data_IF_213304604616
#
_entry.id   IF_213304604616
#
_cell.length_a   1.000
_cell.length_b   1.000
_cell.length_c   1.000
_cell.angle_alpha   90.00
_cell.angle_beta   90.00
_cell.angle_gamma   90.00
#
_symmetry.space_group_name_H-M   'P 1'
#
loop_
_entity.id
_entity.type
_entity.pdbx_description
1 polymer ?
#
# COMPACT_ATOMS: atom_id res chain seq x y z
N UNK A 1 5.15 11.29 -25.52
CA UNK A 1 4.95 12.35 -23.95
C UNK A 1 6.08 12.03 -23.49
N UNK A 2 6.86 13.61 -22.99
CA UNK A 2 8.19 13.65 -22.25
C UNK A 2 7.60 14.27 -20.62
N UNK A 3 7.98 12.66 -19.87
CA UNK A 3 8.22 12.84 -18.77
C UNK A 3 8.96 13.87 -18.19
N UNK A 4 8.02 14.61 -17.79
CA UNK A 4 9.21 16.39 -17.19
C UNK A 4 9.81 15.38 -15.71
N UNK A 5 10.70 16.48 -15.20
CA UNK A 5 11.50 16.17 -14.08
C UNK A 5 10.83 15.76 -13.15
N UNK A 6 9.57 17.02 -12.47
CA UNK A 6 8.50 16.71 -11.58
C UNK A 6 8.06 15.44 -11.66
N UNK A 7 7.90 15.05 -12.55
CA UNK A 7 6.52 13.63 -12.81
C UNK A 7 7.61 12.61 -12.36
N UNK A 8 8.82 12.08 -12.43
CA UNK A 8 9.68 11.67 -12.21
C UNK A 8 9.98 11.62 -10.32
N UNK A 9 9.92 13.06 -10.29
CA UNK A 9 10.08 13.18 -8.87
C UNK A 9 8.86 12.37 -8.09
N UNK A 10 7.80 12.71 -8.36
CA UNK A 10 6.32 12.70 -8.26
C UNK A 10 6.37 11.42 -7.88
N UNK A 11 6.97 10.51 -8.79
CA UNK A 11 6.34 8.94 -8.74
C UNK A 11 7.37 8.20 -7.63
N UNK A 12 9.05 8.73 -7.29
CA UNK A 12 9.26 8.38 -6.69
C UNK A 12 9.10 8.71 -5.53
N UNK A 13 8.40 9.71 -5.15
CA UNK A 13 7.45 10.21 -4.03
C UNK A 13 6.47 9.27 -3.54
N UNK A 14 5.86 8.97 -4.90
CA UNK A 14 4.63 8.26 -4.26
C UNK A 14 4.99 7.02 -4.17
N UNK A 15 5.95 6.43 -4.73
CA UNK A 15 6.33 4.90 -4.60
C UNK A 15 7.42 4.96 -2.77
N UNK A 16 7.98 5.67 -2.37
CA UNK A 16 8.47 5.92 -1.23
C UNK A 16 7.56 5.75 -0.20
N UNK A 17 6.28 6.53 -0.61
CA UNK A 17 5.08 6.63 0.18
C UNK A 17 4.39 4.84 0.65
N UNK A 18 3.79 4.95 -0.14
CA UNK A 18 3.48 3.50 -0.59
C UNK A 18 4.35 2.35 -0.04
N UNK A 19 5.84 1.91 0.05
CA UNK A 19 6.18 1.10 0.37
C UNK A 19 6.84 1.53 2.01
N UNK A 20 6.93 2.83 2.50
CA UNK A 20 6.91 3.02 4.00
C UNK A 20 5.27 2.55 4.62
N UNK A 21 4.11 2.29 3.63
CA UNK A 21 3.01 1.92 4.28
C UNK A 21 3.29 0.38 4.11
N UNK A 22 3.67 -0.40 3.62
CA UNK A 22 4.22 -1.82 3.24
C UNK A 22 5.22 -2.44 4.89
N UNK A 23 5.69 -1.08 4.88
CA UNK A 23 7.17 -1.49 5.94
C UNK A 23 6.29 -1.56 7.42
N UNK A 24 5.56 -0.56 7.59
CA UNK A 24 4.17 -0.58 9.01
C UNK A 24 3.55 -1.78 8.53
N UNK A 25 2.49 -1.78 7.79
CA UNK A 25 1.59 -3.07 7.62
C UNK A 25 2.39 -4.22 8.07
N UNK A 26 3.53 -4.33 7.44
CA UNK A 26 4.45 -5.68 7.39
C UNK A 26 4.69 -5.71 9.14
N UNK A 27 5.37 -4.65 9.72
CA UNK A 27 5.52 -4.49 11.24
C UNK A 27 4.42 -5.04 12.15
N UNK A 28 3.46 -4.30 11.54
CA UNK A 28 2.16 -4.75 12.52
C UNK A 28 1.72 -6.16 12.74
N UNK A 29 1.77 -6.37 11.19
CA UNK A 29 0.79 -7.79 10.88
C UNK A 29 2.00 -8.37 11.80
N UNK A 30 3.29 -8.64 11.27
CA UNK A 30 3.98 -9.85 11.55
C UNK A 30 4.53 -9.64 13.16
N UNK A 31 4.70 -8.31 14.02
CA UNK A 31 4.88 -8.11 14.71
C UNK A 31 3.39 -9.18 15.83
N UNK A 32 2.38 -8.64 15.64
CA UNK A 32 1.12 -9.31 16.34
C UNK A 32 1.24 -10.65 15.96
N UNK A 33 1.95 -10.92 14.77
CA UNK A 33 1.85 -12.97 14.81
C UNK A 33 2.98 -13.82 15.46
N UNK A 34 4.04 -13.02 15.51
CA UNK A 34 4.99 -13.08 17.09
C UNK A 34 4.85 -12.87 18.17
N UNK A 35 4.22 -12.13 18.46
CA UNK A 35 3.58 -12.36 19.68
C UNK A 35 2.34 -12.89 20.43
N UNK A 36 1.26 -13.44 19.70
CA UNK A 36 0.56 -14.22 19.79
C UNK A 36 -0.75 -13.29 20.06
N UNK A 37 -0.57 -12.15 20.00
CA UNK A 37 -1.70 -10.80 20.30
C UNK A 37 -1.23 -9.88 20.33
N UNK A 38 -2.82 -9.17 19.91
CA UNK A 38 -2.58 -7.70 19.50
C UNK A 38 -2.18 -6.88 20.71
N UNK A 39 -1.51 -5.75 20.56
CA UNK A 39 -1.21 -4.64 21.36
C UNK A 39 -1.16 -3.40 20.84
N UNK A 40 -1.36 -2.38 21.46
CA UNK A 40 -1.24 -1.02 21.13
C UNK A 40 -0.36 -0.70 20.22
N UNK A 41 0.97 -1.01 20.31
CA UNK A 41 1.82 -0.83 19.16
C UNK A 41 1.44 -1.41 17.56
N UNK A 42 1.07 -2.51 17.91
CA UNK A 42 0.28 -2.10 16.24
C UNK A 42 -0.87 -2.01 15.70
N UNK A 43 -1.17 -1.09 16.40
CA UNK A 43 -2.40 -0.33 16.22
C UNK A 43 -1.59 0.89 15.53
N UNK A 44 -0.53 1.36 16.14
CA UNK A 44 0.03 2.50 15.58
C UNK A 44 0.63 2.02 14.40
N UNK A 45 0.78 1.07 13.99
CA UNK A 45 2.15 0.52 12.59
C UNK A 45 0.42 0.63 11.74
N UNK A 46 -0.56 0.10 12.11
CA UNK A 46 -1.84 -0.43 10.99
C UNK A 46 -2.32 1.38 10.93
N UNK A 47 -2.52 2.17 11.90
CA UNK A 47 -2.63 3.16 11.51
C UNK A 47 -2.23 4.52 10.56
N UNK A 48 -0.60 4.18 10.70
CA UNK A 48 0.56 4.88 10.28
C UNK A 48 0.69 4.74 9.16
N UNK A 49 0.47 3.17 8.60
CA UNK A 49 0.13 2.22 7.18
C UNK A 49 -0.67 2.99 6.32
N UNK A 50 -2.28 2.78 7.20
CA UNK A 50 -3.35 3.36 6.62
C UNK A 50 -2.97 4.75 5.80
N UNK A 51 -2.40 5.55 6.66
CA UNK A 51 -2.06 6.94 6.70
C UNK A 51 -1.13 7.07 4.81
N UNK A 52 -0.22 6.11 5.41
CA UNK A 52 0.89 6.50 4.13
C UNK A 52 0.44 6.01 3.07
N UNK A 53 -0.49 4.38 3.24
CA UNK A 53 -1.42 4.43 1.84
C UNK A 53 -2.30 5.20 1.26
N UNK A 54 -3.07 5.98 2.00
CA UNK A 54 -3.90 6.80 1.84
C UNK A 54 -3.41 8.29 0.80
N UNK A 55 -2.30 8.43 1.17
CA UNK A 55 -1.32 9.44 0.31
C UNK A 55 -0.55 8.75 -0.78
N UNK A 56 -0.32 7.53 -0.71
CA UNK A 56 0.79 7.21 -1.79
C UNK A 56 -0.52 6.96 -2.98
N UNK A 57 -1.59 6.45 -2.69
CA UNK A 57 -2.75 6.32 -3.76
C UNK A 57 -2.99 7.49 -4.28
N UNK A 58 -3.23 8.50 -3.23
CA UNK A 58 -3.59 9.97 -3.83
C UNK A 58 -2.51 10.22 -4.47
N UNK A 59 -1.47 10.31 -4.80
CA UNK A 59 -0.37 10.38 -5.81
C UNK A 59 -0.28 9.71 -6.56
N UNK A 60 -0.51 8.22 -6.78
CA UNK A 60 -0.34 7.64 -7.55
C UNK A 60 -1.72 7.91 -8.51
N UNK A 61 -2.62 8.42 -8.18
CA UNK A 61 -4.01 8.14 -8.81
C UNK A 61 -4.27 10.23 -9.82
N UNK A 62 -2.67 11.27 -9.13
CA UNK A 62 -2.93 12.16 -9.74
C UNK A 62 -1.51 12.05 -10.41
N UNK A 63 -1.08 10.91 -10.45
CA UNK A 63 -0.06 10.56 -11.53
C UNK A 63 -0.69 9.87 -12.88
N UNK A 64 -1.65 9.38 -12.65
CA UNK A 64 -2.33 8.76 -13.47
C UNK A 64 -3.31 9.51 -14.41
N UNK A 65 -3.84 10.97 -13.87
CA UNK A 65 -4.62 12.15 -14.48
C UNK A 65 -3.27 12.61 -14.95
N UNK A 66 -2.47 13.09 -14.72
CA UNK A 66 -1.47 13.79 -15.30
C UNK A 66 -1.16 13.17 -16.68
N UNK A 67 -0.31 11.91 -16.76
CA UNK A 67 -0.12 10.26 -17.72
C UNK A 67 -1.26 10.45 -18.75
N UNK A 68 -2.33 10.42 -18.09
CA UNK A 68 -3.54 9.67 -19.22
C UNK A 68 -3.13 8.10 -18.84
N UNK A 69 -2.30 7.25 -18.35
CA UNK A 69 -2.42 6.37 -17.96
C UNK A 69 -3.29 5.48 -16.92
N UNK A 70 -4.35 5.16 -17.49
CA UNK A 70 -5.39 5.05 -16.42
C UNK A 70 -5.53 3.04 -16.80
N UNK A 71 -4.70 2.13 -15.50
CA UNK A 71 -5.49 1.31 -15.58
C UNK A 71 -6.05 0.31 -14.36
N UNK A 72 -7.18 -0.06 -15.08
CA UNK A 72 -8.63 -0.34 -14.54
C UNK A 72 -8.42 -1.58 -13.73
N UNK A 73 -7.85 -2.15 -13.81
CA UNK A 73 -7.21 -3.74 -13.14
C UNK A 73 -6.57 -2.89 -11.57
N UNK A 74 -5.33 -2.10 -11.67
CA UNK A 74 -4.78 -1.55 -11.10
C UNK A 74 -5.40 -0.82 -10.10
N UNK A 75 -6.75 0.30 -10.59
CA UNK A 75 -7.62 1.02 -10.09
C UNK A 75 -8.43 0.44 -8.87
N UNK A 76 -9.29 -0.59 -9.22
CA UNK A 76 -9.58 -1.28 -8.87
C UNK A 76 -9.42 -1.96 -8.11
N UNK A 77 -8.33 -3.23 -7.82
CA UNK A 77 -7.58 -3.62 -7.18
C UNK A 77 -7.52 -2.71 -5.40
N UNK A 78 -7.02 -1.67 -5.98
CA UNK A 78 -5.94 -0.86 -5.43
C UNK A 78 -7.80 -0.28 -4.21
N UNK A 79 -8.10 0.24 -4.70
CA UNK A 79 -9.43 1.28 -4.04
C UNK A 79 -10.12 0.01 -3.08
N UNK A 80 -10.36 -1.45 -3.48
CA UNK A 80 -10.50 -2.95 -2.65
C UNK A 80 -9.56 -2.84 -1.76
N UNK A 81 -8.18 -2.67 -1.71
CA UNK A 81 -6.84 -2.79 -0.69
C UNK A 81 -7.04 -2.09 0.09
N UNK A 82 -6.95 -0.81 -0.21
CA UNK A 82 -7.26 0.50 0.71
C UNK A 82 -8.52 0.44 1.74
N UNK A 83 -9.87 -0.03 1.36
CA UNK A 83 -11.25 -0.82 1.62
C UNK A 83 -10.94 -1.54 3.04
N UNK A 84 -10.10 -2.14 2.52
CA UNK A 84 -9.96 -3.88 2.98
C UNK A 84 -9.11 -3.23 4.52
N UNK A 85 -8.16 -2.54 4.19
CA UNK A 85 -7.15 -2.05 5.67
C UNK A 85 -7.74 -0.81 6.21
N UNK A 86 -8.92 -0.54 5.83
CA UNK A 86 -9.50 0.75 6.89
C UNK A 86 -10.55 0.01 7.76
N UNK A 87 -11.00 -1.06 6.74
CA UNK A 87 -11.79 -2.23 8.31
C UNK A 87 -11.07 -3.01 8.62
N UNK A 88 -9.94 -3.37 8.31
CA UNK A 88 -8.53 -3.82 8.93
C UNK A 88 -8.25 -3.16 10.71
N UNK A 89 -8.28 -1.96 9.87
CA UNK A 89 -7.53 -1.08 11.36
C UNK A 89 -8.71 -0.85 12.04
N UNK A 90 -9.77 -0.40 11.56
CA UNK A 90 -11.32 -0.31 12.46
C UNK A 90 -11.30 -1.67 13.71
N UNK A 91 -11.34 -2.94 12.84
CA UNK A 91 -11.63 -3.71 13.45
C UNK A 91 -10.85 -4.01 14.56
N UNK A 92 -9.05 -4.16 13.92
CA UNK A 92 -8.12 -3.79 15.00
C UNK A 92 -8.08 -2.94 16.06
N UNK A 93 -8.60 -2.23 15.89
CA UNK A 93 -8.95 -1.28 17.02
C UNK A 93 -9.89 -1.65 18.11
N UNK A 94 -11.26 -2.34 17.67
CA UNK A 94 -12.70 -2.30 18.38
C UNK A 94 -11.98 -3.97 19.08
N UNK A 95 -11.09 -4.69 17.99
CA UNK A 95 -10.90 -5.69 18.79
C UNK A 95 -9.72 -5.95 20.69
N UNK A 96 -9.29 -4.56 20.20
CA UNK A 96 -7.98 -4.42 21.23
C UNK A 96 -8.67 -3.82 22.68
N UNK A 97 -9.98 -2.77 22.33
CA UNK A 97 -10.95 -2.67 23.76
C UNK A 97 -11.50 -3.42 23.54
N UNK A 98 -12.39 -4.07 22.93
CA UNK A 98 -13.72 -4.51 23.29
C UNK A 98 -13.22 -6.37 23.26
N UNK A 99 -12.60 -6.25 22.47
CA UNK A 99 -12.04 -8.19 21.92
C UNK A 99 -11.47 -9.04 23.23
N UNK A 100 -12.73 -10.07 23.56
CA UNK A 100 -11.89 -11.43 24.30
C UNK A 100 -10.67 -11.76 23.49
N UNK A 101 -9.71 -12.81 24.76
CA UNK A 101 -8.65 -13.50 24.23
C UNK A 101 -8.44 -14.04 23.19
N UNK A 102 -9.53 -14.73 22.79
CA UNK A 102 -9.88 -15.85 21.51
C UNK A 102 -10.07 -14.69 20.78
N UNK A 103 -11.28 -13.33 20.57
CA UNK A 103 -11.29 -12.66 19.74
C UNK A 103 -9.91 -12.17 18.62
N UNK A 104 -8.63 -12.00 19.82
CA UNK A 104 -7.26 -11.01 19.86
C UNK A 104 -6.80 -12.57 18.71
N UNK A 105 -6.61 -13.55 19.50
CA UNK A 105 -6.15 -14.76 18.34
C UNK A 105 -6.65 -14.93 17.29
N UNK A 106 -7.71 -14.56 16.85
CA UNK A 106 -8.46 -14.93 15.38
C UNK A 106 -8.28 -13.92 14.29
N UNK A 107 -7.76 -12.57 15.16
CA UNK A 107 -7.60 -11.44 14.72
C UNK A 107 -6.08 -11.48 13.70
N UNK A 108 -5.17 -12.55 14.36
CA UNK A 108 -4.12 -12.60 14.06
C UNK A 108 -3.94 -13.65 12.70
N UNK A 109 -5.18 -13.95 12.31
CA UNK A 109 -4.95 -15.00 10.88
C UNK A 109 -5.69 -14.27 10.07
N UNK A 110 -6.72 -13.26 10.16
CA UNK A 110 -7.04 -12.22 9.66
C UNK A 110 -6.54 -11.16 9.05
N UNK A 111 -5.36 -10.47 9.97
CA UNK A 111 -4.30 -9.78 9.57
C UNK A 111 -3.51 -10.09 8.44
N UNK A 112 -3.10 -11.42 8.95
CA UNK A 112 -2.11 -12.20 7.64
C UNK A 112 -2.79 -11.80 6.39
N UNK A 113 -4.01 -12.44 6.39
CA UNK A 113 -4.65 -12.35 4.74
C UNK A 113 -5.09 -11.40 4.38
N UNK A 114 -5.30 -10.34 4.77
CA UNK A 114 -5.38 -9.31 4.51
C UNK A 114 -4.15 -8.29 4.01
N UNK A 115 -2.84 -8.57 4.70
CA UNK A 115 -1.74 -8.35 4.37
C UNK A 115 -1.23 -8.66 2.67
N UNK A 116 -1.38 -10.25 2.50
CA UNK A 116 -1.70 -10.86 1.37
C UNK A 116 -2.31 -10.52 0.32
N UNK A 117 -3.57 -9.76 0.93
CA UNK A 117 -4.24 -9.53 -0.31
C UNK A 117 -4.07 -8.13 -0.89
N UNK A 118 -3.62 -7.48 0.32
CA UNK A 118 -2.88 -5.84 -0.31
C UNK A 118 -1.76 -5.41 -0.60
N UNK A 119 -0.91 -6.99 -0.44
CA UNK A 119 0.13 -7.02 -1.46
C UNK A 119 0.28 -7.08 -3.39
N UNK A 120 -1.06 -7.67 -3.52
CA UNK A 120 -1.44 -8.13 -5.06
C UNK A 120 -1.08 -6.63 -5.48
N UNK A 121 -2.13 -5.42 -5.26
CA UNK A 121 -1.84 -4.42 -6.21
C UNK A 121 -0.59 -3.64 -5.70
N UNK A 122 -0.20 -3.78 -4.66
CA UNK A 122 1.06 -3.73 -4.55
C UNK A 122 2.20 -3.68 -5.18
N UNK A 123 2.30 -4.92 -5.78
CA UNK A 123 2.90 -5.83 -6.71
C UNK A 123 2.78 -5.46 -8.20
N UNK A 124 1.59 -5.27 -8.80
CA UNK A 124 1.38 -4.91 -9.82
C UNK A 124 1.30 -3.38 -9.76
N UNK A 125 1.25 -2.51 -9.02
CA UNK A 125 1.85 -0.80 -9.06
C UNK A 125 3.42 -0.87 -9.19
N UNK A 126 3.93 -1.71 -8.52
CA UNK A 126 5.46 -1.59 -8.90
C UNK A 126 6.35 -2.49 -10.49
N UNK A 127 5.49 -3.60 -10.89
CA UNK A 127 5.77 -3.64 -11.94
C UNK A 127 5.34 -2.82 -13.18
N UNK A 128 4.38 -1.78 -13.13
CA UNK A 128 4.00 -1.02 -13.96
C UNK A 128 5.06 -0.09 -13.67
N UNK A 129 5.42 0.22 -12.59
CA UNK A 129 6.39 1.70 -12.69
C UNK A 129 7.80 1.46 -13.46
N UNK A 130 8.25 0.34 -12.91
CA UNK A 130 9.10 -0.70 -13.57
C UNK A 130 9.22 -0.68 -14.94
N UNK A 131 8.43 -0.59 -15.88
CA UNK A 131 7.53 -1.07 -17.08
C UNK A 131 7.72 0.44 -17.75
N UNK A 132 7.40 1.51 -17.13
CA UNK A 132 6.90 2.78 -17.23
C UNK A 132 8.82 3.31 -17.68
N UNK A 133 9.56 3.30 -16.50
CA UNK A 133 10.63 3.57 -16.45
C UNK A 133 11.25 3.05 -17.38
N UNK A 134 11.53 1.37 -18.08
CA UNK A 134 12.50 1.05 -18.84
C UNK A 134 11.77 1.71 -20.21
N UNK A 135 10.14 2.10 -20.49
CA UNK A 135 10.03 2.65 -22.11
C UNK A 135 10.92 4.26 -22.10
N UNK A 136 10.79 5.07 -21.17
CA UNK A 136 11.71 6.14 -21.01
C UNK A 136 13.15 6.03 -21.53
N UNK A 137 13.50 5.03 -20.90
CA UNK A 137 15.10 4.65 -20.92
C UNK A 137 15.38 4.46 -22.54
N UNK A 138 14.74 3.84 -23.09
CA UNK A 138 14.91 3.25 -24.36
C UNK A 138 14.77 4.25 -25.46
N UNK A 139 13.46 5.45 -25.07
CA UNK A 139 13.57 6.58 -25.92
C UNK A 139 14.18 7.66 -26.22
N UNK A 140 15.13 8.01 -24.94
CA UNK A 140 16.40 8.70 -24.62
C UNK A 140 17.80 7.82 -25.56
N UNK A 141 17.76 6.56 -26.20
CA UNK A 141 18.95 5.76 -26.27
C UNK A 141 18.84 6.19 -28.10
N UNK A 142 17.57 6.29 -28.81
CA UNK A 142 17.40 5.96 -29.92
C UNK A 142 16.92 7.37 -30.38
N UNK A 143 17.37 8.10 -30.15
CA UNK A 143 17.01 9.98 -30.30
C UNK A 143 19.02 10.37 -30.70
N UNK A 144 18.99 10.42 -32.24
CA UNK A 144 19.98 11.49 -32.66
C UNK A 144 20.15 12.85 -32.10
#
# INVERSE_FOLDING_TARGET
MVFNQLDIHLLITAICVISSALICYTIGVWGERFQGQLKAWHLWFFVLGLYADAIGTGLMEHIAQLTHLHDTVHTVTGIIAICLMLIHAIWAIWTYFKGSLKAKQHFNRFSIVVWFIWLIPYCIGIYMGMSLHKSVSYTHLTLP
#
